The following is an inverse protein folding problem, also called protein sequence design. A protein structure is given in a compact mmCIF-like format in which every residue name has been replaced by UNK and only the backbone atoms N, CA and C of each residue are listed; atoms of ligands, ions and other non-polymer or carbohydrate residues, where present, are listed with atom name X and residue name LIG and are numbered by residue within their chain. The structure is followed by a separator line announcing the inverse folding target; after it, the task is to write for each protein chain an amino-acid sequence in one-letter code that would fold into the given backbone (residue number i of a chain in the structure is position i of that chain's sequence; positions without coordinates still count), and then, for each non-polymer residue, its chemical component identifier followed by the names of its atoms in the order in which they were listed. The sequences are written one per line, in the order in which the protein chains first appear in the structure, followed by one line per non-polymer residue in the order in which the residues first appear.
data_IF_783768885595
#
_entry.id   IF_783768885595
#
_cell.length_a   1.000
_cell.length_b   1.000
_cell.length_c   1.000
_cell.angle_alpha   90.00
_cell.angle_beta   90.00
_cell.angle_gamma   90.00
#
_symmetry.space_group_name_H-M   'P 1'
#
loop_
_entity.id
_entity.type
_entity.pdbx_description
1 polymer ?
#
# COMPACT_ATOMS: atom_id res chain seq x y z
N UNK A 1 -27.52 -8.37 -0.74
CA UNK A 1 -26.34 -9.00 -1.58
C UNK A 1 -26.51 -10.39 -3.06
N UNK A 2 -25.84 -10.44 -3.86
CA UNK A 2 -26.05 -11.45 -4.65
C UNK A 2 -25.19 -12.36 -4.21
N UNK A 3 -25.62 -13.41 -5.12
CA UNK A 3 -25.17 -14.76 -4.67
C UNK A 3 -23.33 -14.96 -4.18
N UNK A 4 -23.03 -14.19 -5.86
CA UNK A 4 -21.12 -14.45 -5.73
C UNK A 4 -20.92 -13.69 -4.62
N UNK A 5 -21.33 -12.63 -4.38
CA UNK A 5 -21.12 -11.43 -3.41
C UNK A 5 -20.63 -12.62 -1.88
N UNK A 6 -21.70 -13.23 -1.55
CA UNK A 6 -21.93 -14.29 -0.66
C UNK A 6 -21.10 -15.51 -0.54
N UNK A 7 -20.78 -16.11 -1.81
CA UNK A 7 -19.66 -17.12 -2.12
C UNK A 7 -18.08 -15.87 -1.45
N UNK A 8 -18.23 -14.63 -2.34
CA UNK A 8 -16.86 -14.34 -1.50
C UNK A 8 -16.36 -14.07 -0.75
N UNK A 9 -17.83 -13.36 0.31
CA UNK A 9 -17.50 -13.34 1.66
C UNK A 9 -17.04 -14.83 2.43
N UNK A 10 -17.58 -15.85 2.15
CA UNK A 10 -17.43 -16.79 2.97
C UNK A 10 -15.94 -17.05 2.34
N UNK A 11 -15.11 -16.54 1.36
CA UNK A 11 -14.00 -17.34 1.24
C UNK A 11 -13.21 -16.58 2.04
N UNK A 12 -13.24 -15.25 1.95
CA UNK A 12 -12.89 -14.10 2.60
C UNK A 12 -12.59 -14.46 4.08
N UNK A 13 -14.04 -14.66 4.86
CA UNK A 13 -13.96 -15.38 6.43
C UNK A 13 -13.03 -16.69 6.50
N UNK A 14 -12.98 -17.65 5.68
CA UNK A 14 -11.99 -18.32 6.01
C UNK A 14 -10.54 -18.24 5.24
N UNK A 15 -10.36 -17.38 4.81
CA UNK A 15 -8.99 -17.41 3.98
C UNK A 15 -8.69 -16.20 3.70
N UNK A 16 -9.10 -14.77 4.04
CA UNK A 16 -8.68 -13.57 3.85
C UNK A 16 -7.61 -13.06 5.16
N UNK A 17 -6.89 -12.14 4.88
CA UNK A 17 -6.48 -11.72 5.98
C UNK A 17 -7.52 -10.63 6.75
N UNK A 18 -7.10 -10.07 7.78
CA UNK A 18 -7.89 -9.38 8.70
C UNK A 18 -8.58 -8.15 7.91
N UNK A 19 -7.39 -7.48 7.12
CA UNK A 19 -7.55 -6.09 6.62
C UNK A 19 -8.50 -6.38 5.10
N UNK A 20 -8.27 -7.51 4.63
CA UNK A 20 -9.09 -7.76 3.79
C UNK A 20 -10.68 -8.10 4.00
N UNK A 21 -10.54 -9.04 5.19
CA UNK A 21 -12.16 -8.99 5.42
C UNK A 21 -12.93 -7.75 6.08
N UNK A 22 -11.74 -6.35 6.67
CA UNK A 22 -12.52 -5.48 7.35
C UNK A 22 -12.64 -4.62 5.80
N UNK A 23 -12.23 -4.68 4.81
CA UNK A 23 -12.37 -4.04 3.18
C UNK A 23 -13.97 -4.29 2.85
N UNK A 24 -13.52 -5.51 2.89
CA UNK A 24 -14.49 -6.28 2.29
C UNK A 24 -16.10 -5.96 2.84
N UNK A 25 -15.80 -6.05 4.42
CA UNK A 25 -17.53 -5.88 5.00
C UNK A 25 -17.78 -4.26 5.11
N UNK A 26 -16.87 -3.25 4.73
CA UNK A 26 -17.31 -2.18 4.69
C UNK A 26 -17.45 -1.65 3.08
N UNK A 27 -17.45 -2.42 2.02
CA UNK A 27 -17.62 -2.32 1.07
C UNK A 27 -19.25 -2.82 0.39
N UNK A 28 -18.99 -3.77 1.12
CA UNK A 28 -20.49 -4.88 0.73
C UNK A 28 -21.67 -5.09 1.44
N UNK A 29 -21.54 -4.70 3.28
CA UNK A 29 -22.24 -5.13 4.15
C UNK A 29 -22.06 -3.35 5.41
N UNK A 30 -21.94 -2.33 4.80
CA UNK A 30 -21.87 -1.11 5.64
C UNK A 30 -20.61 -1.47 6.97
N UNK A 31 -19.62 -2.05 6.82
CA UNK A 31 -18.80 -1.98 7.86
C UNK A 31 -18.00 -0.86 7.93
N UNK A 32 -17.85 -0.51 8.97
CA UNK A 32 -16.67 0.80 9.57
C UNK A 32 -15.35 0.59 8.85
N UNK A 33 -15.10 1.73 8.46
CA UNK A 33 -13.98 2.65 7.91
C UNK A 33 -13.02 2.52 8.84
N UNK A 34 -13.22 2.94 9.54
CA UNK A 34 -12.36 3.00 11.12
C UNK A 34 -11.84 2.09 11.37
N UNK A 35 -12.28 0.60 11.24
CA UNK A 35 -11.45 -0.73 11.55
C UNK A 35 -10.19 -1.14 10.06
N UNK A 36 -11.10 -0.96 9.08
CA UNK A 36 -9.74 -0.79 8.33
C UNK A 36 -9.06 -0.14 8.38
N UNK A 37 -8.59 1.51 8.64
CA UNK A 37 -7.70 2.19 9.25
C UNK A 37 -6.98 1.62 10.28
N UNK A 38 -7.34 1.08 11.44
CA UNK A 38 -7.17 0.56 12.42
C UNK A 38 -6.18 -0.45 12.12
N UNK A 39 -6.56 -1.45 10.95
CA UNK A 39 -6.02 -2.90 10.53
C UNK A 39 -4.49 -2.05 9.82
N UNK A 40 -4.72 -1.29 8.67
CA UNK A 40 -4.18 -0.64 7.98
C UNK A 40 -3.05 0.05 8.40
N UNK A 41 -2.83 0.92 9.88
CA UNK A 41 -2.00 1.29 10.45
C UNK A 41 -0.83 0.49 11.24
N UNK A 42 -1.43 -0.99 11.08
CA UNK A 42 -0.44 -2.40 12.09
C UNK A 42 0.79 -2.72 10.40
N UNK A 43 0.19 -2.16 9.48
CA UNK A 43 1.76 -2.35 8.76
C UNK A 43 2.27 -1.27 8.28
N UNK A 44 1.55 -0.20 8.96
CA UNK A 44 2.84 1.12 8.33
C UNK A 44 4.15 0.89 9.62
N UNK A 45 5.68 0.66 8.64
CA UNK A 45 6.59 0.85 9.74
C UNK A 45 6.89 1.75 10.50
N UNK A 46 7.91 2.31 11.30
CA UNK A 46 8.43 3.37 11.73
C UNK A 46 9.02 4.42 11.06
N UNK A 47 9.34 4.26 9.96
CA UNK A 47 9.98 4.66 8.99
C UNK A 47 9.00 5.75 8.12
N UNK A 48 7.86 5.52 8.19
CA UNK A 48 6.76 5.77 7.46
C UNK A 48 5.98 5.45 6.32
N UNK A 49 7.27 4.09 5.89
CA UNK A 49 6.82 2.81 4.83
C UNK A 49 5.52 2.00 5.00
N UNK A 50 5.48 1.05 4.24
CA UNK A 50 4.50 0.21 4.52
C UNK A 50 5.12 -1.04 3.89
N UNK A 51 4.42 -2.68 4.83
CA UNK A 51 5.49 -3.74 4.95
C UNK A 51 4.39 -4.64 4.99
N UNK A 52 4.91 -5.60 5.88
CA UNK A 52 3.95 -7.01 6.34
C UNK A 52 3.04 -7.32 5.99
N UNK A 53 3.47 -7.62 4.78
CA UNK A 53 2.42 -8.63 3.81
C UNK A 53 1.61 -7.88 3.12
N UNK A 54 1.54 -6.31 3.11
CA UNK A 54 0.57 -5.57 2.93
C UNK A 54 -0.38 -5.71 1.23
N UNK A 55 0.92 -5.98 0.43
CA UNK A 55 0.78 -6.50 -0.62
C UNK A 55 1.02 -7.97 -0.58
N UNK A 56 -0.28 -8.94 -0.67
CA UNK A 56 -0.54 -10.11 -0.46
C UNK A 56 0.71 -11.30 -0.25
N UNK A 57 1.45 -11.03 -1.65
CA UNK A 57 2.55 -12.14 -2.22
C UNK A 57 3.88 -11.36 -2.25
N UNK A 58 4.18 -10.01 -1.38
CA UNK A 58 5.41 -9.73 -1.06
C UNK A 58 5.13 -9.63 0.64
N UNK A 59 6.18 -10.89 1.03
CA UNK A 59 5.89 -11.42 2.83
C UNK A 59 6.51 -10.39 3.60
N UNK A 60 8.10 -10.01 3.35
CA UNK A 60 8.54 -9.26 3.97
C UNK A 60 7.94 -8.31 4.64
N UNK A 61 8.33 -7.95 5.98
CA UNK A 61 8.20 -6.64 7.12
C UNK A 61 8.81 -5.60 6.91
N UNK A 62 10.11 -5.41 6.13
CA UNK A 62 10.42 -4.15 5.66
C UNK A 62 8.98 -2.86 4.43
N UNK A 63 9.60 -1.85 4.93
CA UNK A 63 9.33 -1.21 4.12
C UNK A 63 9.43 -1.25 2.73
N UNK A 64 8.66 -1.11 1.62
CA UNK A 64 8.82 -1.35 0.10
C UNK A 64 7.73 -0.12 -0.50
N UNK A 65 8.35 0.39 -1.71
CA UNK A 65 7.44 1.30 -2.57
C UNK A 65 6.12 0.89 -2.82
N UNK A 66 5.81 -0.20 -3.25
CA UNK A 66 4.65 -1.18 -3.70
C UNK A 66 3.58 -1.08 -2.60
N UNK A 67 3.81 -1.66 -1.31
CA UNK A 67 2.84 -1.60 -0.33
C UNK A 67 2.56 -0.37 -0.23
N UNK A 68 3.20 1.30 -0.52
CA UNK A 68 2.54 1.93 -0.18
C UNK A 68 1.71 2.28 -1.25
N UNK A 69 1.54 2.03 -2.15
CA UNK A 69 0.79 2.30 -3.55
C UNK A 69 -0.89 0.92 -2.67
N UNK A 70 -0.43 -0.10 -2.41
CA UNK A 70 -1.73 -0.35 -1.45
C UNK A 70 -2.08 0.14 -0.47
N UNK A 71 -1.54 0.76 0.59
CA UNK A 71 -1.76 1.66 1.20
C UNK A 71 -2.58 2.60 1.15
N UNK A 72 -2.00 3.26 -0.32
CA UNK A 72 -2.91 4.41 -0.58
C UNK A 72 -4.10 3.69 -1.40
N UNK A 73 -4.50 3.02 -2.43
CA UNK A 73 -5.67 2.59 -2.61
C UNK A 73 -6.67 2.46 -1.58
N UNK A 74 -6.50 1.46 -0.21
CA UNK A 74 -7.01 1.52 0.91
C UNK A 74 -7.43 2.80 0.73
N UNK A 75 -6.89 3.78 1.51
CA UNK A 75 -7.12 5.00 2.19
C UNK A 75 -7.66 5.75 0.94
N UNK A 76 -8.24 5.84 -0.22
CA UNK A 76 -8.38 6.30 -1.36
C UNK A 76 -10.26 5.71 -1.16
N UNK A 77 -10.31 4.27 -1.53
CA UNK A 77 -11.84 3.64 -1.30
C UNK A 77 -12.30 3.96 -0.31
N UNK A 78 -11.49 3.90 1.33
CA UNK A 78 -12.43 5.05 2.50
C UNK A 78 -12.50 6.29 2.15
N UNK A 79 -12.08 7.30 1.70
CA UNK A 79 -12.24 8.59 1.27
C UNK A 79 -10.93 9.00 2.87
N UNK A 80 -10.13 8.73 3.39
CA UNK A 80 -9.73 8.58 4.24
C UNK A 80 -7.83 9.41 3.96
N UNK A 81 -7.67 9.96 2.92
CA UNK A 81 -6.51 10.54 2.33
C UNK A 81 -5.92 11.71 3.34
N UNK A 82 -6.79 12.12 4.26
CA UNK A 82 -6.57 13.17 5.06
C UNK A 82 -5.62 12.26 6.30
N UNK A 83 -5.63 11.18 6.48
CA UNK A 83 -4.73 10.28 7.25
C UNK A 83 -3.21 10.46 7.75
N UNK A 84 -2.89 10.97 8.88
CA UNK A 84 -1.70 10.98 9.02
C UNK A 84 -0.24 10.12 8.08
N UNK A 85 -1.04 8.54 7.97
CA UNK A 85 -0.27 7.80 7.56
C UNK A 85 0.25 8.23 5.76
N UNK A 86 -0.87 8.99 4.85
CA UNK A 86 -0.36 9.61 3.66
C UNK A 86 0.95 10.56 3.79
N UNK A 87 0.75 11.45 4.90
CA UNK A 87 2.54 12.52 4.88
C UNK A 87 3.62 11.51 5.48
N UNK A 88 3.11 10.99 6.27
CA UNK A 88 4.05 9.79 6.72
C UNK A 88 4.84 9.21 5.56
N UNK A 89 4.04 8.11 4.65
CA UNK A 89 4.01 7.43 3.57
C UNK A 89 5.21 8.36 2.65
N UNK A 90 4.67 9.79 2.13
CA UNK A 90 5.38 10.66 1.74
C UNK A 90 6.55 11.14 1.83
N UNK A 91 7.34 11.16 2.89
CA UNK A 91 8.62 10.82 4.09
C UNK A 91 9.54 9.84 3.74
N UNK A 92 8.32 8.86 3.88
CA UNK A 92 9.76 7.44 2.99
C UNK A 92 9.76 7.35 2.21
N UNK A 93 8.86 7.72 1.11
CA UNK A 93 9.26 7.77 -0.67
C UNK A 93 10.04 8.54 -1.02
N UNK A 94 10.21 9.98 -0.37
CA UNK A 94 11.35 10.83 -1.00
C UNK A 94 12.76 10.23 -0.54
N UNK A 95 12.78 9.47 0.67
CA UNK A 95 14.17 9.13 1.33
C UNK A 95 14.24 8.07 0.49
N UNK A 96 13.44 7.39 -0.68
CA UNK A 96 13.83 6.41 -1.56
C UNK A 96 13.75 6.66 -2.47
N UNK A 97 13.51 7.79 -2.81
CA UNK A 97 13.29 8.38 -4.60
C UNK A 97 14.92 7.81 -5.36
N UNK A 98 14.91 7.22 -6.63
CA UNK A 98 15.70 6.95 -7.43
C UNK A 98 16.63 8.30 -8.14
N UNK A 99 17.42 8.11 -8.50
CA UNK A 99 18.17 9.88 -9.16
C UNK A 99 17.26 10.45 -10.37
N UNK A 100 16.10 9.62 -10.60
CA UNK A 100 15.44 9.88 -11.96
C UNK A 100 13.93 10.48 -11.71
N UNK A 101 13.89 10.44 -10.29
CA UNK A 101 12.55 11.44 -9.55
C UNK A 101 11.47 10.16 -9.04
N UNK A 102 12.05 9.25 -9.55
CA UNK A 102 10.81 8.34 -9.40
C UNK A 102 11.04 7.22 -8.22
N UNK A 103 10.23 6.47 -7.85
CA UNK A 103 10.89 5.55 -6.88
C UNK A 103 10.71 4.24 -7.31
N UNK A 104 11.56 2.98 -6.78
CA UNK A 104 11.46 2.14 -7.51
C UNK A 104 10.34 1.21 -7.27
N UNK A 105 10.14 -0.49 -8.08
CA UNK A 105 9.36 -1.12 -7.86
C UNK A 105 9.20 -1.84 -6.24
N UNK A 106 10.24 -1.75 -6.08
CA UNK A 106 10.82 -2.71 -4.67
C UNK A 106 11.90 -2.67 -4.82
N UNK A 107 12.61 -2.21 -3.52
CA UNK A 107 14.23 -2.09 -3.06
C UNK A 107 14.82 -3.35 -2.64
N UNK A 108 16.22 -3.41 -2.86
CA UNK A 108 17.01 -4.97 -2.63
C UNK A 108 16.45 -6.18 -1.67
N UNK A 109 16.21 -5.50 -0.51
CA UNK A 109 16.08 -5.60 0.81
C UNK A 109 14.71 -6.89 0.56
N UNK A 110 14.15 -6.68 -0.34
CA UNK A 110 12.86 -7.74 -0.66
C UNK A 110 13.28 -8.82 -0.99
N UNK A 111 14.58 -9.25 -1.27
CA UNK A 111 15.15 -10.13 -2.25
C UNK A 111 15.75 -11.36 -0.54
N UNK A 112 15.71 -10.62 0.83
CA UNK A 112 15.87 -11.35 1.68
C UNK A 112 14.71 -12.07 2.37
N UNK A 113 13.90 -11.71 1.88
CA UNK A 113 12.53 -12.14 2.49
C UNK A 113 11.19 -13.03 1.47
N UNK A 114 10.96 -13.37 1.74
CA UNK A 114 9.53 -14.64 1.03
C UNK A 114 8.56 -13.99 0.38
N UNK A 115 8.69 -13.82 -0.82
CA UNK A 115 8.16 -13.02 -2.01
C UNK A 115 7.81 -14.52 -3.30
N UNK A 116 6.84 -13.42 -4.22
CA UNK A 116 6.25 -13.94 -5.40
C UNK A 116 7.73 -13.80 -6.18
N UNK A 117 7.87 -14.87 -7.43
CA UNK A 117 9.81 -14.30 -7.87
C UNK A 117 9.45 -13.08 -8.96
N UNK A 118 8.93 -12.36 -9.14
CA UNK A 118 8.78 -10.76 -9.88
C UNK A 118 8.92 -10.03 -9.06
N UNK A 119 8.91 -10.12 -7.88
CA UNK A 119 9.22 -9.31 -6.87
C UNK A 119 10.90 -8.84 -6.94
N UNK A 120 11.43 -8.59 -7.70
CA UNK A 120 12.96 -8.65 -8.00
C UNK A 120 13.53 -7.28 -8.29
N UNK A 121 14.66 -6.80 -8.16
CA UNK A 121 15.71 -5.49 -8.55
C UNK A 121 17.11 -5.12 -8.30
N UNK A 122 18.06 -4.80 -9.39
CA UNK A 122 19.54 -4.68 -9.28
C UNK A 122 19.92 -4.34 -7.83
N UNK A 123 20.52 -4.04 -7.37
CA UNK A 123 21.21 -3.29 -6.49
C UNK A 123 20.48 -1.69 -6.41
N UNK A 124 21.12 -1.09 -7.21
CA UNK A 124 20.47 0.50 -7.27
C UNK A 124 19.85 0.17 -8.26
N UNK A 125 18.11 0.06 -8.21
CA UNK A 125 17.46 0.16 -8.56
C UNK A 125 16.73 1.41 -9.67
N UNK A 126 16.43 1.70 -11.25
CA UNK A 126 16.28 2.85 -11.01
C UNK A 126 14.29 2.89 -10.82
N UNK A 127 13.92 4.20 -10.91
CA UNK A 127 12.52 4.68 -10.44
C UNK A 127 11.65 4.02 -10.91
N UNK A 128 10.31 3.51 -11.06
CA UNK A 128 9.72 2.54 -11.99
C UNK A 128 8.11 3.11 -11.84
N UNK A 129 7.50 3.37 -13.03
CA UNK A 129 6.67 4.35 -13.54
C UNK A 129 5.17 2.79 -12.78
N UNK A 130 5.29 1.77 -12.39
CA UNK A 130 4.30 0.97 -11.48
C UNK A 130 3.58 2.05 -10.49
N UNK A 131 4.59 2.53 -9.44
CA UNK A 131 4.57 2.61 -8.04
C UNK A 131 4.39 4.13 -8.23
N UNK A 132 5.06 4.82 -8.89
CA UNK A 132 5.41 6.39 -9.25
C UNK A 132 4.13 6.99 -9.52
N UNK A 133 3.95 6.43 -10.92
CA UNK A 133 2.62 7.12 -11.59
C UNK A 133 1.34 6.73 -10.59
N UNK A 134 0.78 5.83 -10.12
CA UNK A 134 0.10 5.52 -8.91
C UNK A 134 -0.35 6.46 -7.91
N UNK A 135 1.12 6.41 -6.88
CA UNK A 135 1.46 7.28 -5.80
C UNK A 135 1.21 8.78 -5.89
N UNK A 136 1.82 9.04 -7.19
CA UNK A 136 1.92 10.59 -7.61
C UNK A 136 0.40 10.99 -7.96
N UNK A 137 -0.28 9.76 -8.98
CA UNK A 137 -1.73 10.23 -9.07
C UNK A 137 -2.41 10.20 -8.00
N UNK A 138 -2.27 9.11 -7.17
CA UNK A 138 -3.26 9.51 -5.57
C UNK A 138 -2.92 11.05 -4.90
N UNK A 139 -1.62 11.14 -4.95
CA UNK A 139 -2.00 12.69 -4.26
C UNK A 139 -2.18 13.66 -4.85
N UNK A 140 -1.79 13.98 -6.12
CA UNK A 140 -2.70 14.61 -6.99
C UNK A 140 -4.29 14.31 -7.24
N UNK A 141 -5.26 13.35 -7.08
CA UNK A 141 -6.67 13.53 -7.34
C UNK A 141 -7.27 14.13 -5.53
N UNK A 142 -6.38 13.95 -4.81
CA UNK A 142 -6.89 14.43 -3.45
C UNK A 142 -6.06 15.89 -2.59
N UNK A 143 -4.81 16.54 -3.83
CA UNK A 143 -4.34 17.64 -3.06
C UNK A 143 -3.44 17.62 -2.80
N UNK A 144 -2.79 16.43 -2.28
CA UNK A 144 -1.83 16.42 -1.26
C UNK A 144 -0.74 17.63 -1.52
N UNK A 145 -0.29 17.92 -1.04
CA UNK A 145 1.24 19.28 -1.57
C UNK A 145 2.23 18.30 -0.40
N UNK A 146 3.12 18.03 -1.20
CA UNK A 146 4.44 17.51 -0.86
C UNK A 146 5.64 17.71 -1.12
N UNK A 147 7.07 17.91 -0.63
CA UNK A 147 8.18 18.08 -1.64
C UNK A 147 8.14 17.23 -2.66
N UNK A 148 8.07 15.45 -2.58
CA UNK A 148 8.41 14.68 -3.36
C UNK A 148 7.65 14.72 -4.43
N UNK A 149 6.60 15.31 -4.64
CA UNK A 149 5.97 15.53 -6.18
C UNK A 149 7.51 16.53 -6.84
N UNK A 150 7.62 17.46 -6.07
CA UNK A 150 8.47 17.90 -6.96
C UNK A 150 9.67 17.80 -7.36
N UNK A 151 10.27 16.42 -7.07
CA UNK A 151 11.54 15.99 -7.04
C UNK A 151 12.02 15.66 -8.51
#
# INVERSE_FOLDING_TARGET
MPDIIRRAASYLQLNGRLIDRLRFETLCDGGSGERVLAALSAYQNPDGGFGNALEPDLRGAGSQPEPVEIAFWILDELGAFGHPMVTAACDYLASVTAKDGGVPFVLPSVRDTARAPWWETPDDPPGSLVPTASLAGLLHKHGVEHPWLAT
#
